data_IF_133177955526
#
_entry.id   IF_133177955526
#
_cell.length_a   1.000
_cell.length_b   1.000
_cell.length_c   1.000
_cell.angle_alpha   90.00
_cell.angle_beta   90.00
_cell.angle_gamma   90.00
#
_symmetry.space_group_name_H-M   'P 1'
#
loop_
_entity.id
_entity.type
_entity.pdbx_description
1 polymer ?
#
# COMPACT_ATOMS: atom_id res chain seq x y z
N UNK A 1 -2.51 28.40 -18.72
CA UNK A 1 -1.11 27.48 -18.23
C UNK A 1 -1.53 27.12 -16.45
N UNK A 2 -2.00 26.22 -16.44
CA UNK A 2 -2.55 25.16 -15.10
C UNK A 2 -0.79 25.24 -14.59
N UNK A 3 -0.46 26.05 -13.31
CA UNK A 3 0.90 26.01 -12.63
C UNK A 3 0.70 24.55 -12.19
N UNK A 4 1.79 23.87 -12.51
CA UNK A 4 2.06 22.16 -12.26
C UNK A 4 2.86 22.39 -10.96
N UNK A 5 1.36 22.53 -9.30
CA UNK A 5 2.13 22.14 -8.32
C UNK A 5 3.01 21.01 -8.05
N UNK A 6 4.28 21.58 -7.49
CA UNK A 6 5.63 20.23 -7.21
C UNK A 6 4.78 19.75 -6.21
N UNK A 7 4.51 18.79 -5.84
CA UNK A 7 4.36 17.35 -5.55
C UNK A 7 5.32 17.35 -4.50
N UNK A 8 5.39 17.94 -3.34
CA UNK A 8 6.70 17.56 -2.41
C UNK A 8 5.35 16.67 -1.32
N UNK A 9 6.40 15.43 -0.99
CA UNK A 9 5.77 14.53 0.03
C UNK A 9 6.02 15.58 1.34
N UNK A 10 4.58 15.48 2.31
CA UNK A 10 4.76 15.89 3.48
C UNK A 10 6.05 15.47 4.34
N UNK A 11 6.88 16.58 5.20
CA UNK A 11 8.55 15.59 5.40
C UNK A 11 7.96 15.36 7.02
N UNK A 12 8.45 14.30 7.20
CA UNK A 12 7.80 13.68 8.61
C UNK A 12 6.86 12.39 8.62
N UNK A 13 6.55 11.64 7.16
CA UNK A 13 5.65 10.78 7.41
C UNK A 13 6.11 9.31 7.53
N UNK A 14 7.39 9.30 6.96
CA UNK A 14 7.56 8.28 7.40
C UNK A 14 7.82 7.63 8.39
N UNK A 15 7.90 8.82 9.66
CA UNK A 15 8.02 8.03 11.17
C UNK A 15 6.83 7.33 11.67
N UNK A 16 6.02 7.61 11.23
CA UNK A 16 4.93 6.73 11.13
C UNK A 16 4.99 5.42 10.63
N UNK A 17 5.81 4.95 9.42
CA UNK A 17 5.77 3.78 8.77
C UNK A 17 6.62 2.95 9.83
N UNK A 18 8.06 4.07 10.20
CA UNK A 18 9.28 3.46 11.18
C UNK A 18 8.17 3.11 12.75
N UNK A 19 7.89 3.93 13.27
CA UNK A 19 6.75 3.63 14.55
C UNK A 19 5.84 2.46 14.64
N UNK A 20 5.20 2.38 13.27
CA UNK A 20 4.26 0.73 12.94
C UNK A 20 5.19 -0.32 12.71
N UNK A 21 6.04 -0.17 12.26
CA UNK A 21 7.04 -1.75 12.50
C UNK A 21 7.64 -1.88 13.63
N UNK A 22 8.29 -0.42 14.60
CA UNK A 22 8.39 -1.27 15.85
C UNK A 22 7.59 -1.46 16.36
N UNK A 23 6.49 -0.64 16.37
CA UNK A 23 5.44 -1.38 17.77
C UNK A 23 4.79 -2.89 16.98
N UNK A 24 4.63 -3.37 15.48
CA UNK A 24 4.66 -4.57 15.47
C UNK A 24 5.71 -5.56 15.88
N UNK A 25 6.95 -5.12 16.27
CA UNK A 25 7.77 -5.91 16.84
C UNK A 25 7.95 -5.69 18.57
N UNK A 26 7.30 -4.98 19.16
CA UNK A 26 6.47 -4.59 20.56
C UNK A 26 5.61 -5.75 21.28
N UNK A 27 4.30 -5.41 20.25
CA UNK A 27 2.87 -6.29 20.32
C UNK A 27 2.29 -6.14 18.95
N UNK A 28 1.98 -7.63 18.37
CA UNK A 28 1.75 -7.76 17.19
C UNK A 28 -0.03 -7.34 16.59
N UNK A 29 -0.27 -6.96 17.99
CA UNK A 29 -1.81 -6.62 17.99
C UNK A 29 -2.13 -5.38 17.37
N UNK A 30 -1.31 -4.65 17.74
CA UNK A 30 -0.88 -2.99 17.07
C UNK A 30 -0.57 -3.20 15.59
N UNK A 31 -0.64 -4.28 14.62
CA UNK A 31 -0.24 -4.67 13.03
C UNK A 31 -1.90 -4.45 12.61
N UNK A 32 -2.71 -4.23 13.39
CA UNK A 32 -4.11 -4.17 12.96
C UNK A 32 -4.52 -2.92 12.37
N UNK A 33 -3.74 -1.86 13.13
CA UNK A 33 -3.34 -0.20 12.52
C UNK A 33 -2.82 -0.84 10.87
N UNK A 34 -2.62 -1.21 10.53
CA UNK A 34 -2.67 -1.31 8.72
C UNK A 34 -4.26 -1.38 8.08
N UNK A 35 -4.96 -1.75 8.81
CA UNK A 35 -6.12 -1.63 8.47
C UNK A 35 -7.04 -0.09 8.01
N UNK A 36 -6.30 0.77 9.22
CA UNK A 36 -6.90 2.01 8.74
C UNK A 36 -5.80 2.72 7.74
N UNK A 37 -4.33 2.58 7.76
CA UNK A 37 -3.60 2.54 6.52
C UNK A 37 -3.82 2.57 4.72
N UNK A 38 -4.70 1.16 5.02
CA UNK A 38 -5.21 0.35 3.80
C UNK A 38 -6.58 1.01 3.30
N UNK A 39 -7.62 1.75 4.48
CA UNK A 39 -8.56 2.23 4.22
C UNK A 39 -8.54 3.59 3.97
N UNK A 40 -7.95 4.47 4.35
CA UNK A 40 -7.34 5.96 3.92
C UNK A 40 -7.42 6.32 2.49
N UNK A 41 -6.76 5.63 1.83
CA UNK A 41 -6.35 6.19 0.57
C UNK A 41 -7.36 5.55 -0.29
N UNK A 42 -8.80 4.64 -0.01
CA UNK A 42 -9.79 4.28 -0.65
C UNK A 42 -10.83 5.57 -0.13
N UNK A 43 -10.83 5.95 1.15
CA UNK A 43 -11.54 7.17 1.46
C UNK A 43 -11.22 8.42 1.22
N UNK A 44 -9.97 8.83 0.91
CA UNK A 44 -9.48 10.42 0.41
C UNK A 44 -9.71 9.94 -1.54
N UNK A 45 -9.53 9.16 -2.06
CA UNK A 45 -9.84 8.82 -3.48
C UNK A 45 -11.48 8.80 -3.65
N UNK A 46 -12.13 8.16 -2.77
CA UNK A 46 -13.92 8.99 -2.97
C UNK A 46 -14.35 9.97 -3.04
N UNK A 47 -13.21 10.83 -1.88
CA UNK A 47 -13.96 12.14 -1.46
C UNK A 47 -13.47 13.47 -2.65
N UNK A 48 -11.71 12.76 -2.74
CA UNK A 48 -11.09 14.27 -3.29
C UNK A 48 -11.35 13.71 -5.26
N UNK A 49 -10.99 12.82 -5.70
CA UNK A 49 -11.32 11.98 -6.97
C UNK A 49 -9.56 12.56 -7.65
N UNK A 50 -8.77 12.63 -6.59
CA UNK A 50 -7.20 13.05 -6.33
C UNK A 50 -6.47 12.43 -6.03
N UNK A 51 -4.94 12.24 -6.63
CA UNK A 51 -4.24 11.12 -5.76
C UNK A 51 -3.38 11.78 -4.83
N UNK A 52 -3.98 12.28 -3.85
CA UNK A 52 -3.98 13.21 -2.61
C UNK A 52 -2.85 12.49 -1.66
N UNK A 53 -3.46 10.75 -1.74
CA UNK A 53 -2.83 10.13 -0.81
C UNK A 53 -1.20 9.77 -1.07
N UNK A 54 -1.08 9.22 -2.58
CA UNK A 54 0.07 8.74 -2.90
C UNK A 54 0.76 10.36 -3.58
N UNK A 55 0.53 11.13 -3.57
CA UNK A 55 1.52 12.69 -3.98
C UNK A 55 1.53 13.34 -2.84
N UNK A 56 0.70 13.06 -1.71
CA UNK A 56 1.16 14.09 -0.27
C UNK A 56 0.78 13.28 0.87
N UNK A 57 0.48 12.11 1.18
CA UNK A 57 -0.12 11.46 2.66
C UNK A 57 0.39 10.13 2.88
N UNK A 58 1.71 9.81 1.66
CA UNK A 58 1.73 8.29 1.80
C UNK A 58 3.15 7.82 2.68
N UNK A 59 2.84 7.41 3.62
CA UNK A 59 3.96 7.44 4.64
C UNK A 59 4.92 6.59 3.87
N UNK A 60 4.73 5.21 3.26
CA UNK A 60 5.41 4.26 2.53
C UNK A 60 6.56 5.33 1.50
N UNK A 61 5.70 5.88 1.08
CA UNK A 61 6.68 6.53 -0.08
C UNK A 61 7.77 7.54 0.50
N UNK A 62 7.21 7.80 1.75
CA UNK A 62 8.21 8.51 1.97
C UNK A 62 9.73 8.33 2.66
N UNK A 63 9.12 6.89 3.48
CA UNK A 63 10.42 6.32 3.48
C UNK A 63 11.01 5.98 2.45
N UNK A 64 10.76 5.26 1.31
CA UNK A 64 11.15 4.80 -0.05
C UNK A 64 11.90 6.11 -0.51
N UNK A 65 11.41 7.45 -0.48
CA UNK A 65 12.06 8.58 -0.95
C UNK A 65 13.25 8.61 -0.01
N UNK A 66 13.21 8.66 1.06
CA UNK A 66 14.82 9.31 1.85
C UNK A 66 15.70 8.28 1.89
N UNK A 67 15.09 6.69 1.70
CA UNK A 67 16.50 5.50 1.24
C UNK A 67 16.66 5.51 -0.27
N UNK A 68 16.17 6.38 -1.06
CA UNK A 68 16.73 6.00 -2.62
C UNK A 68 17.75 7.24 -2.57
N UNK A 69 17.75 6.58 -4.07
CA UNK A 69 19.38 7.32 -5.00
C UNK A 69 19.18 8.90 -5.02
N UNK A 70 20.27 9.70 -4.69
CA UNK A 70 20.69 10.84 -5.39
C UNK A 70 20.13 11.03 -6.53
N UNK A 71 19.11 12.23 -7.14
CA UNK A 71 19.01 12.79 -8.42
C UNK A 71 19.63 12.08 -9.60
N UNK A 72 21.03 12.47 -9.14
CA UNK A 72 22.07 12.32 -10.18
C UNK A 72 22.46 11.00 -11.00
N UNK A 73 21.88 9.70 -10.27
CA UNK A 73 22.27 8.76 -10.81
C UNK A 73 20.82 8.00 -11.06
N UNK A 74 19.91 8.53 -11.39
CA UNK A 74 17.68 7.79 -11.91
C UNK A 74 18.38 7.00 -13.20
N UNK A 75 17.85 5.89 -12.63
CA UNK A 75 17.83 4.87 -14.25
C UNK A 75 16.64 5.17 -14.08
N UNK A 76 16.11 4.98 -15.67
CA UNK A 76 14.48 5.21 -16.04
C UNK A 76 14.13 4.03 -15.77
N UNK A 77 13.25 4.18 -15.51
CA UNK A 77 11.86 3.05 -15.62
C UNK A 77 11.56 1.86 -16.48
N UNK A 78 11.78 0.85 -16.78
CA UNK A 78 11.62 0.21 -17.41
C UNK A 78 10.05 0.08 -18.06
N UNK A 79 9.77 0.61 -19.47
CA UNK A 79 8.51 0.27 -20.27
C UNK A 79 7.85 -0.87 -19.48
N UNK A 80 8.08 -1.93 -18.97
CA UNK A 80 7.46 -2.90 -18.06
C UNK A 80 6.86 -2.82 -17.04
N UNK A 81 7.52 -2.20 -16.38
CA UNK A 81 7.08 -1.84 -15.17
C UNK A 81 5.54 -0.52 -15.03
N UNK A 82 5.59 -0.15 -16.09
CA UNK A 82 4.43 0.98 -16.45
C UNK A 82 3.34 0.38 -17.62
N UNK A 83 4.13 -0.74 -18.26
CA UNK A 83 2.59 -1.63 -18.86
C UNK A 83 1.73 -1.94 -18.40
N UNK A 84 0.45 -1.87 -18.88
CA UNK A 84 -0.67 -2.18 -17.90
C UNK A 84 -1.04 -3.80 -17.88
N UNK A 85 -0.21 -4.64 -17.93
CA UNK A 85 -0.14 -6.14 -17.68
C UNK A 85 0.48 -6.10 -16.04
N UNK A 86 1.52 -5.62 -16.01
CA UNK A 86 1.95 -6.01 -14.45
C UNK A 86 1.41 -5.42 -13.52
N UNK A 87 0.80 -3.75 -13.56
CA UNK A 87 -0.24 -3.16 -12.93
C UNK A 87 -1.66 -4.12 -12.63
N UNK A 88 -2.02 -4.66 -13.94
CA UNK A 88 -3.51 -5.66 -13.21
C UNK A 88 -2.51 -6.66 -12.64
N UNK A 89 -1.71 -6.92 -13.03
CA UNK A 89 -1.68 -8.46 -12.53
C UNK A 89 -0.76 -8.03 -10.95
N UNK A 90 -0.77 -7.01 -10.33
CA UNK A 90 -0.45 -6.47 -9.23
C UNK A 90 -1.69 -6.36 -8.22
N UNK A 91 -2.68 -5.87 -8.85
CA UNK A 91 -3.77 -5.28 -8.33
C UNK A 91 -4.55 -6.90 -8.08
N UNK A 92 -4.37 -7.56 -9.43
CA UNK A 92 -5.08 -9.30 -9.31
C UNK A 92 -4.23 -9.99 -8.24
N UNK A 93 -2.96 -10.09 -8.01
CA UNK A 93 -2.19 -10.30 -6.73
C UNK A 93 -2.84 -9.94 -5.42
N UNK A 94 -3.04 -8.57 -5.47
CA UNK A 94 -3.40 -7.58 -3.90
C UNK A 94 -4.64 -8.17 -3.76
N UNK A 95 -6.01 -7.99 -4.14
CA UNK A 95 -6.97 -8.87 -4.19
C UNK A 95 -7.38 -10.15 -3.80
N UNK A 96 -6.44 -10.76 -4.62
CA UNK A 96 -6.21 -12.29 -4.06
C UNK A 96 -6.02 -12.34 -2.57
N UNK A 97 -4.64 -11.49 -2.40
CA UNK A 97 -3.92 -11.56 -1.18
C UNK A 97 -5.25 -11.34 -0.10
N UNK A 98 -6.28 -10.34 -0.46
CA UNK A 98 -7.26 -10.12 0.82
C UNK A 98 -8.25 -10.94 0.87
N UNK A 99 -8.58 -11.67 -0.49
CA UNK A 99 -9.66 -12.86 -0.22
C UNK A 99 -9.38 -13.68 0.64
N UNK A 100 -7.45 -14.19 0.78
CA UNK A 100 -7.00 -15.48 1.12
C UNK A 100 -6.54 -14.86 2.79
N UNK A 101 -6.70 -13.39 2.93
CA UNK A 101 -6.45 -13.07 4.96
C UNK A 101 -7.74 -13.32 4.91
N UNK A 102 -8.96 -12.41 4.13
CA UNK A 102 -10.31 -12.74 5.36
C UNK A 102 -11.22 -14.04 4.87
N UNK A 103 -10.87 -14.73 4.10
CA UNK A 103 -10.91 -16.15 4.20
C UNK A 103 -10.45 -17.30 5.17
N UNK A 104 -8.76 -16.78 5.62
CA UNK A 104 -8.44 -17.71 6.09
C UNK A 104 -9.00 -17.39 7.46
N UNK A 105 -9.12 -15.99 8.04
CA UNK A 105 -9.63 -15.51 9.40
C UNK A 105 -11.30 -15.65 9.45
N UNK A 106 -11.88 -16.00 8.17
CA UNK A 106 -13.41 -16.65 9.00
C UNK A 106 -13.38 -18.08 9.15
N UNK A 107 -12.43 -19.11 8.28
CA UNK A 107 -11.94 -20.36 8.72
C UNK A 107 -11.87 -20.62 10.19
N UNK A 108 -10.98 -19.41 10.82
CA UNK A 108 -10.43 -19.28 11.94
C UNK A 108 -11.78 -19.32 13.19
N UNK A 109 -12.39 -18.16 12.83
CA UNK A 109 -13.58 -17.80 13.91
C UNK A 109 -14.74 -19.28 13.60
N UNK A 110 -14.70 -19.57 12.87
CA UNK A 110 -15.76 -20.80 12.12
C UNK A 110 -15.10 -22.15 13.06
N UNK A 111 -13.47 -21.75 14.06
CA UNK A 111 -13.28 -22.87 14.49
C UNK A 111 -12.52 -24.14 13.48
N UNK A 112 -12.42 -24.03 12.43
CA UNK A 112 -12.27 -24.86 11.16
C UNK A 112 -10.65 -25.17 11.42
N UNK A 113 -9.62 -24.35 11.53
CA UNK A 113 -8.21 -24.32 11.88
C UNK A 113 -7.57 -23.53 12.77
N UNK A 114 -6.27 -24.38 13.80
CA UNK A 114 -5.87 -23.61 14.33
C UNK A 114 -4.82 -22.52 14.11
N UNK A 115 -4.82 -20.95 14.63
CA UNK A 115 -4.28 -20.16 14.15
C UNK A 115 -2.29 -20.40 13.91
N UNK A 116 -2.10 -19.59 13.16
CA UNK A 116 -0.61 -20.13 12.63
C UNK A 116 0.51 -18.26 12.83
N UNK A 117 1.09 -19.01 14.08
CA UNK A 117 1.61 -17.72 14.92
C UNK A 117 3.16 -17.09 14.56
N UNK A 118 3.27 -17.59 12.85
CA UNK A 118 4.34 -17.05 12.39
C UNK A 118 4.64 -16.15 11.06
N UNK A 119 5.20 -15.33 11.09
CA UNK A 119 5.67 -14.06 9.95
C UNK A 119 6.56 -14.69 8.48
N UNK A 120 5.91 -15.09 8.20
CA UNK A 120 6.19 -15.61 6.20
C UNK A 120 6.62 -14.38 5.96
N UNK A 121 8.05 -14.16 5.37
CA UNK A 121 8.67 -12.92 4.41
C UNK A 121 8.17 -13.72 2.68
N UNK A 122 7.26 -12.62 2.21
CA UNK A 122 7.22 -13.48 0.72
C UNK A 122 6.21 -14.45 0.35
N UNK A 123 5.60 -15.33 1.46
CA UNK A 123 5.09 -16.25 1.22
C UNK A 123 6.14 -17.63 1.48
N UNK A 124 7.82 -17.52 1.23
CA UNK A 124 8.32 -18.74 1.03
C UNK A 124 9.31 -18.83 1.96
N UNK A 125 9.62 -17.70 2.94
CA UNK A 125 11.09 -17.55 4.05
C UNK A 125 10.73 -17.04 5.43
N UNK A 126 9.62 -18.66 5.79
CA UNK A 126 9.57 -18.25 7.44
C UNK A 126 11.08 -17.61 7.85
N UNK A 127 10.93 -16.57 8.70
CA UNK A 127 11.97 -15.86 9.52
C UNK A 127 12.20 -16.78 10.60
N UNK A 128 13.73 -17.33 10.28
CA UNK A 128 14.26 -18.20 11.38
C UNK A 128 14.30 -17.75 12.96
N UNK A 129 12.93 -17.17 13.50
CA UNK A 129 12.64 -16.60 14.81
C UNK A 129 11.53 -16.93 15.43
N UNK A 130 10.86 -16.82 16.32
CA UNK A 130 10.03 -16.67 16.89
C UNK A 130 9.93 -14.89 17.16
N UNK A 131 9.34 -14.51 16.80
CA UNK A 131 9.57 -12.74 16.90
C UNK A 131 9.38 -12.73 18.53
N UNK A 132 10.59 -12.14 19.27
CA UNK A 132 10.71 -12.20 20.70
C UNK A 132 9.43 -10.86 20.96
N UNK A 133 8.11 -11.74 21.09
CA UNK A 133 7.11 -10.34 21.61
C UNK A 133 7.20 -10.18 23.24
N UNK A 134 7.96 -8.93 23.10
CA UNK A 134 8.61 -8.38 24.64
C UNK A 134 7.44 -8.36 25.87
N UNK A 135 5.91 -8.01 25.43
CA UNK A 135 4.72 -8.55 26.19
C UNK A 135 4.52 -9.78 25.82
N UNK A 136 4.29 -10.86 26.85
CA UNK A 136 3.32 -12.22 26.96
C UNK A 136 2.14 -11.41 26.95
N UNK A 137 1.31 -11.98 25.93
CA UNK A 137 -0.11 -11.42 25.55
C UNK A 137 -1.13 -12.39 27.21
N UNK A 138 -0.90 -10.98 28.46
CA UNK A 138 -1.32 -12.21 29.14
C UNK A 138 -3.41 -11.94 29.30
N UNK A 139 -3.50 -11.46 28.22
CA UNK A 139 -5.37 -12.06 27.79
C UNK A 139 -5.54 -12.65 26.69
N UNK A 140 -6.82 -13.59 26.67
CA UNK A 140 -7.44 -14.25 25.98
C UNK A 140 -7.55 -13.22 24.68
N UNK A 141 -6.85 -13.45 23.97
CA UNK A 141 -7.20 -13.23 22.58
C UNK A 141 -7.58 -14.05 21.41
N UNK A 142 -8.43 -13.63 20.91
CA UNK A 142 -9.48 -14.48 19.76
C UNK A 142 -8.12 -14.87 18.80
N UNK A 143 -7.57 -15.97 18.62
CA UNK A 143 -7.16 -16.52 17.66
C UNK A 143 -7.14 -16.40 16.36
N UNK A 144 -8.40 -15.68 15.87
CA UNK A 144 -8.67 -15.14 14.42
C UNK A 144 -7.78 -13.58 14.31
N UNK A 145 -8.00 -13.06 15.83
CA UNK A 145 -7.04 -11.15 15.69
C UNK A 145 -5.85 -12.01 15.75
N UNK A 146 -4.81 -12.61 16.28
CA UNK A 146 -3.43 -12.69 15.89
C UNK A 146 -2.59 -13.16 14.73
N UNK A 147 -3.98 -14.13 14.00
CA UNK A 147 -3.52 -14.52 12.62
C UNK A 147 -3.80 -13.49 11.52
N UNK A 148 -4.33 -12.75 11.78
CA UNK A 148 -4.72 -11.20 11.17
C UNK A 148 -3.70 -10.89 11.13
N UNK A 149 -3.35 -10.34 12.39
CA UNK A 149 -2.75 -9.38 11.91
C UNK A 149 -1.01 -9.52 11.50
N UNK A 150 -0.72 -10.72 12.18
CA UNK A 150 0.36 -11.61 11.32
C UNK A 150 0.24 -11.33 9.89
N UNK A 151 -0.64 -11.73 9.31
CA UNK A 151 -0.42 -11.62 7.40
C UNK A 151 -0.61 -10.36 7.34
N UNK A 152 -1.01 -8.90 7.89
CA UNK A 152 -1.20 -7.81 7.64
C UNK A 152 0.29 -7.28 7.62
N UNK A 153 1.04 -7.65 9.12
CA UNK A 153 2.37 -7.24 9.37
C UNK A 153 3.12 -7.93 8.42
N UNK A 154 3.30 -8.90 7.88
CA UNK A 154 4.03 -9.73 6.94
C UNK A 154 3.86 -9.21 5.32
N UNK A 155 2.36 -8.93 5.08
CA UNK A 155 2.47 -8.61 3.85
C UNK A 155 2.88 -6.95 3.39
N UNK A 156 2.58 -5.81 4.38
CA UNK A 156 2.89 -4.69 4.52
C UNK A 156 4.78 -4.76 4.85
N UNK A 157 5.38 -5.38 5.60
CA UNK A 157 6.94 -5.66 5.79
C UNK A 157 7.76 -6.20 4.22
N UNK A 158 7.33 -7.27 3.89
CA UNK A 158 7.47 -7.47 2.28
C UNK A 158 7.60 -6.95 1.33
N UNK A 159 6.28 -6.02 1.39
CA UNK A 159 5.91 -4.38 0.10
C UNK A 159 6.98 -3.55 0.37
N UNK A 160 7.27 -3.45 1.88
CA UNK A 160 8.22 -2.21 1.90
C UNK A 160 9.45 -2.77 1.62
N UNK A 161 10.00 -3.40 1.87
CA UNK A 161 11.53 -4.53 1.66
C UNK A 161 11.47 -4.26 0.31
N UNK A 162 10.93 -4.92 -0.76
CA UNK A 162 10.57 -4.52 -2.20
C UNK A 162 10.59 -2.87 -2.80
N UNK A 163 9.71 -2.27 -2.24
CA UNK A 163 9.64 -1.05 -1.80
C UNK A 163 11.33 -0.32 -1.76
N UNK A 164 12.06 -0.22 -0.63
CA UNK A 164 13.26 -0.24 -0.37
C UNK A 164 14.28 -0.73 -1.73
N UNK A 165 14.58 -2.20 -2.02
CA UNK A 165 14.95 -2.71 -2.62
C UNK A 165 15.12 -2.07 -4.22
N UNK A 166 13.99 -1.81 -4.37
CA UNK A 166 13.39 -0.99 -5.83
C UNK A 166 14.06 0.50 -5.88
N UNK A 167 13.83 0.97 -5.11
CA UNK A 167 14.51 2.68 -4.98
C UNK A 167 16.13 2.48 -4.69
N UNK A 168 16.90 1.73 -4.31
CA UNK A 168 18.25 1.29 -4.63
C UNK A 168 18.36 0.93 -5.93
N UNK A 169 17.79 0.59 -6.91
CA UNK A 169 17.77 0.06 -8.23
C UNK A 169 17.44 1.17 -9.02
N UNK A 170 16.23 1.85 -9.12
CA UNK A 170 15.52 2.71 -9.98
C UNK A 170 15.45 4.41 -9.28
N UNK A 171 14.17 4.37 -9.59
CA UNK A 171 14.13 6.00 -8.72
C UNK A 171 13.27 5.63 -7.37
N UNK A 172 13.67 6.45 -6.47
CA UNK A 172 12.76 6.51 -5.14
C UNK A 172 11.25 6.35 -5.49
N UNK A 173 10.41 6.57 -6.50
CA UNK A 173 9.23 6.43 -6.28
C UNK A 173 8.77 5.16 -7.84
N UNK A 174 9.67 4.16 -8.35
CA UNK A 174 9.53 3.32 -8.99
C UNK A 174 8.61 2.04 -8.12
N UNK A 175 8.83 2.15 -7.00
CA UNK A 175 7.63 1.19 -6.66
C UNK A 175 6.21 1.78 -6.54
N UNK A 176 5.89 3.19 -6.78
CA UNK A 176 4.63 3.67 -6.64
C UNK A 176 3.98 3.72 -8.03
N UNK A 177 4.63 4.09 -9.19
CA UNK A 177 4.46 3.22 -9.97
C UNK A 177 3.34 2.14 -10.45
N UNK A 178 3.56 1.23 -9.90
CA UNK A 178 3.01 -0.30 -9.86
C UNK A 178 2.40 -0.52 -8.90
N UNK A 179 2.37 -0.15 -7.67
CA UNK A 179 1.50 0.55 -6.73
C UNK A 179 -0.01 -0.44 -7.23
N UNK A 180 -0.70 -1.29 -6.29
CA UNK A 180 -2.10 -1.47 -6.82
C UNK A 180 -3.16 -0.04 -6.29
N UNK A 181 -2.28 0.54 -5.07
CA UNK A 181 -2.83 2.00 -4.54
C UNK A 181 -3.17 2.92 -5.69
N UNK A 182 -1.62 2.84 -6.54
CA UNK A 182 -1.63 3.71 -7.41
C UNK A 182 -2.17 3.64 -8.83
N UNK A 183 -1.91 2.72 -9.19
CA UNK A 183 -3.20 2.01 -10.13
C UNK A 183 -4.54 2.50 -10.24
N UNK A 184 -5.18 2.10 -9.01
CA UNK A 184 -6.50 2.61 -8.92
C UNK A 184 -6.64 3.57 -8.75
N UNK A 185 -5.65 4.81 -8.04
CA UNK A 185 -6.07 6.06 -8.39
C UNK A 185 -5.90 6.53 -9.17
N UNK A 186 -5.07 6.00 -10.51
CA UNK A 186 -4.67 6.60 -11.64
C UNK A 186 -5.49 6.48 -12.83
N UNK A 187 -6.33 4.61 -12.08
CA UNK A 187 -7.95 4.89 -13.24
C UNK A 187 -8.78 5.52 -12.94
N UNK A 188 -9.12 5.97 -11.46
CA UNK A 188 -10.19 6.74 -11.17
C UNK A 188 -10.44 7.83 -11.77
N UNK A 189 -9.15 8.70 -11.70
CA UNK A 189 -8.75 10.10 -11.96
C UNK A 189 -8.72 10.39 -13.53
N UNK A 190 -8.14 9.25 -14.48
CA UNK A 190 -8.46 8.80 -15.66
C UNK A 190 -10.25 9.03 -15.82
N UNK A 191 -11.08 8.11 -15.45
CA UNK A 191 -12.36 8.07 -15.44
C UNK A 191 -13.44 9.75 -15.27
N UNK A 192 -12.59 10.12 -13.85
CA UNK A 192 -13.22 11.53 -13.95
C UNK A 192 -12.83 12.35 -15.16
N UNK A 193 -11.69 12.51 -15.19
CA UNK A 193 -11.25 13.20 -16.23
C UNK A 193 -12.15 13.13 -17.84
N UNK A 194 -12.35 11.81 -17.87
CA UNK A 194 -13.39 11.53 -19.03
C UNK A 194 -14.77 12.34 -18.77
N UNK A 195 -15.20 12.26 -17.95
CA UNK A 195 -16.29 12.35 -17.31
C UNK A 195 -16.45 14.11 -17.47
N UNK A 196 -15.64 14.39 -17.01
CA UNK A 196 -15.37 16.64 -17.44
C UNK A 196 -15.54 16.40 -18.24
N UNK A 197 -14.65 15.97 -19.39
CA UNK A 197 -14.37 15.91 -20.59
C UNK A 197 -15.76 16.37 -21.92
N UNK A 198 -16.70 15.12 -21.22
CA UNK A 198 -18.02 14.80 -21.64
C UNK A 198 -18.93 15.74 -21.45
N UNK A 199 -18.87 16.13 -20.02
CA UNK A 199 -19.70 17.16 -20.05
C UNK A 199 -19.51 18.87 -20.38
N UNK A 200 -17.96 18.60 -20.73
CA UNK A 200 -17.79 20.09 -21.47
C UNK A 200 -18.03 19.66 -22.80
N UNK A 201 -17.96 18.91 -23.56
CA UNK A 201 -18.16 18.56 -25.05
C UNK A 201 -19.86 18.81 -24.95
N UNK A 202 -21.21 18.34 -24.22
CA UNK A 202 -22.54 18.22 -24.00
C UNK A 202 -22.70 19.60 -24.22
N UNK A 203 -21.93 20.49 -23.16
CA UNK A 203 -21.99 22.12 -22.64
C UNK A 203 -22.04 22.66 -24.25
N UNK A 204 -20.74 22.53 -24.57
CA UNK A 204 -20.61 23.15 -25.89
C UNK A 204 -21.53 22.52 -27.35
N UNK A 205 -22.17 21.50 -26.91
CA UNK A 205 -23.20 21.47 -28.17
C UNK A 205 -24.18 22.40 -27.93
N UNK A 206 -24.43 22.43 -26.76
CA UNK A 206 -26.07 23.06 -26.07
C UNK A 206 -25.80 24.42 -26.20
N UNK A 207 -24.09 24.83 -26.30
CA UNK A 207 -23.93 26.73 -26.63
C UNK A 207 -23.46 26.83 -27.89
N UNK A 208 -23.69 25.96 -28.73
CA UNK A 208 -22.85 25.92 -29.99
C UNK A 208 -23.70 27.06 -30.98
N UNK A 209 -23.35 27.64 -32.25
CA UNK A 209 -23.58 28.98 -32.24
C UNK A 209 -25.50 29.74 -32.05
#
# INVERSE_FOLDING_TARGET
MAKRLKPGLVPGLFIITSIYFALGFVNILTALSAIFCMAIPFILLSKSGKKLWCQHYCPRASLISLTGKPRSRWRTLPTMFTDGFLRKTMLWYFGLNLLFITGSTIRISIGAMEPMEHVRLFIALPLPGPLPQLLATPLAVPGWLSHLAYRFYSMMLSSTLLGIAFSRIYRPRAWCAVCPVGFLSNTVRKRNRLGLQRQTEDLLDIVGP
#
